data_IF_796827669207
#
_entry.id   IF_796827669207
#
_cell.length_a   1.000
_cell.length_b   1.000
_cell.length_c   1.000
_cell.angle_alpha   90.00
_cell.angle_beta   90.00
_cell.angle_gamma   90.00
#
_symmetry.space_group_name_H-M   'P 1'
#
loop_
_entity.id
_entity.type
_entity.pdbx_description
1 polymer ?
#
# COMPACT_ATOMS: atom_id res chain seq x y z
N UNK A 1 0.70 -12.09 -19.01
CA UNK A 1 0.79 -10.54 -18.55
C UNK A 1 0.91 -10.19 -19.84
N UNK A 2 0.54 -9.16 -20.85
CA UNK A 2 0.05 -8.42 -21.43
C UNK A 2 1.32 -7.05 -22.04
N UNK A 3 0.76 -6.45 -20.49
CA UNK A 3 2.07 -5.35 -20.90
C UNK A 3 2.41 -4.99 -19.01
N UNK A 4 3.20 -4.33 -18.71
CA UNK A 4 3.61 -3.22 -17.91
C UNK A 4 4.53 -2.16 -17.94
N UNK A 5 3.39 -1.18 -17.92
CA UNK A 5 4.34 0.16 -18.40
C UNK A 5 5.41 0.66 -17.89
N UNK A 6 6.10 1.37 -18.53
CA UNK A 6 7.78 1.69 -18.48
C UNK A 6 7.65 3.13 -18.03
N UNK A 7 7.14 3.33 -16.42
CA UNK A 7 7.46 4.24 -15.03
C UNK A 7 8.95 4.54 -15.02
N UNK A 8 9.59 2.84 -15.16
CA UNK A 8 10.94 2.94 -15.01
C UNK A 8 11.31 1.49 -15.68
N UNK A 9 12.74 1.86 -15.71
CA UNK A 9 13.20 0.02 -16.25
C UNK A 9 12.95 -1.10 -14.70
N UNK A 10 12.83 -0.96 -14.21
CA UNK A 10 12.57 -1.90 -13.00
C UNK A 10 11.08 -1.69 -12.34
N UNK A 11 10.01 -1.01 -13.37
CA UNK A 11 8.76 -0.81 -12.49
C UNK A 11 8.73 -2.51 -12.98
N UNK A 12 7.46 -3.08 -12.36
CA UNK A 12 7.15 -4.73 -12.60
C UNK A 12 5.60 -4.88 -12.25
N UNK A 13 5.28 -5.83 -12.81
CA UNK A 13 4.22 -6.82 -12.60
C UNK A 13 4.75 -7.78 -12.56
N UNK A 14 3.17 -8.87 -12.00
CA UNK A 14 3.83 -10.75 -12.19
C UNK A 14 2.51 -11.17 -10.90
N UNK A 15 3.00 -12.05 -10.44
CA UNK A 15 2.37 -12.86 -9.49
C UNK A 15 3.43 -12.63 -7.83
N UNK A 16 2.55 -12.83 -6.86
CA UNK A 16 2.93 -12.72 -5.26
C UNK A 16 2.21 -14.20 -4.59
N UNK A 17 3.05 -14.55 -4.08
CA UNK A 17 2.66 -15.02 -2.47
C UNK A 17 2.88 -14.46 -1.37
N UNK A 18 2.28 -13.82 -0.35
CA UNK A 18 2.76 -13.18 0.31
C UNK A 18 2.27 -13.94 1.92
N UNK A 19 2.67 -13.51 3.11
CA UNK A 19 2.25 -13.98 4.05
C UNK A 19 0.60 -12.62 4.56
N UNK A 20 1.06 -11.88 4.67
CA UNK A 20 0.14 -11.09 5.72
C UNK A 20 0.11 -9.43 5.02
N UNK A 21 -0.27 -8.52 4.56
CA UNK A 21 -0.62 -7.34 4.00
C UNK A 21 -0.19 -6.12 4.26
N UNK A 22 1.04 -6.65 5.56
CA UNK A 22 1.92 -5.18 6.03
C UNK A 22 2.91 -5.23 5.24
N UNK A 23 3.79 -4.07 5.25
CA UNK A 23 4.44 -3.73 4.02
C UNK A 23 5.95 -4.86 4.28
N UNK A 24 6.06 -5.11 5.44
CA UNK A 24 7.10 -6.09 5.92
C UNK A 24 7.38 -7.75 5.66
N UNK A 25 6.15 -7.62 5.35
CA UNK A 25 5.77 -8.69 4.57
C UNK A 25 6.57 -9.86 4.49
N UNK A 26 7.24 -11.20 4.76
CA UNK A 26 7.73 -12.07 3.83
C UNK A 26 6.78 -12.43 2.27
N UNK A 27 7.72 -12.68 1.40
CA UNK A 27 7.05 -12.68 0.14
C UNK A 27 7.94 -13.83 -0.71
N UNK A 28 7.09 -14.26 -1.97
CA UNK A 28 7.87 -14.80 -3.46
C UNK A 28 7.02 -14.46 -3.98
N UNK A 29 7.84 -13.84 -5.22
CA UNK A 29 7.13 -12.94 -6.37
C UNK A 29 8.17 -13.17 -7.95
N UNK A 30 6.90 -13.63 -8.72
CA UNK A 30 7.86 -13.24 -10.17
C UNK A 30 7.39 -12.30 -10.97
N UNK A 31 8.21 -11.46 -11.59
CA UNK A 31 7.95 -10.63 -12.09
C UNK A 31 7.77 -10.23 -13.55
N UNK A 32 7.84 -9.15 -14.34
CA UNK A 32 8.63 -9.21 -15.62
C UNK A 32 8.33 -7.30 -15.24
N UNK A 33 9.86 -6.69 -15.87
CA UNK A 33 9.71 -5.36 -15.97
C UNK A 33 10.25 -5.29 -17.51
N UNK A 34 9.96 -4.06 -17.78
CA UNK A 34 9.96 -3.11 -18.70
C UNK A 34 11.27 -3.44 -19.75
N UNK A 35 12.44 -2.92 -18.35
CA UNK A 35 13.78 -3.19 -18.84
C UNK A 35 15.03 -4.35 -17.96
N UNK A 36 14.56 -4.98 -17.22
CA UNK A 36 15.70 -5.94 -16.45
C UNK A 36 14.96 -7.59 -16.62
N UNK A 37 14.04 -7.41 -17.46
CA UNK A 37 13.76 -9.02 -17.66
C UNK A 37 12.79 -9.38 -16.84
N UNK A 38 12.47 -10.86 -17.04
CA UNK A 38 11.48 -11.73 -16.13
C UNK A 38 12.74 -12.20 -14.95
N UNK A 39 12.08 -11.55 -13.15
CA UNK A 39 13.06 -11.70 -12.18
C UNK A 39 12.00 -12.31 -11.55
N UNK A 40 12.74 -13.05 -10.35
CA UNK A 40 12.35 -13.92 -9.18
C UNK A 40 12.65 -12.92 -7.70
N UNK A 41 11.91 -12.57 -7.35
CA UNK A 41 12.30 -11.54 -5.85
C UNK A 41 11.50 -12.18 -5.00
N UNK A 42 12.12 -12.24 -3.36
CA UNK A 42 11.48 -12.46 -2.17
C UNK A 42 11.78 -11.64 -0.79
N UNK A 43 11.51 -11.68 -0.14
CA UNK A 43 11.63 -10.95 1.14
C UNK A 43 12.10 -12.57 2.08
N UNK A 44 13.07 -12.58 2.74
CA UNK A 44 12.60 -14.06 3.24
C UNK A 44 12.26 -14.29 4.52
N UNK A 45 12.74 -13.05 5.10
CA UNK A 45 12.24 -12.80 6.19
C UNK A 45 11.66 -11.39 6.86
N UNK A 46 10.53 -11.15 7.67
CA UNK A 46 9.83 -10.32 8.15
C UNK A 46 10.80 -8.82 8.42
N UNK A 47 10.74 -8.08 7.66
CA UNK A 47 11.10 -6.32 8.23
C UNK A 47 12.44 -6.51 7.25
N UNK A 48 12.86 -7.23 7.02
CA UNK A 48 14.19 -7.83 6.40
C UNK A 48 14.10 -7.06 4.78
N UNK A 49 15.28 -6.78 4.17
CA UNK A 49 15.56 -6.44 2.84
C UNK A 49 15.09 -7.22 1.39
N UNK A 50 14.02 -7.04 0.82
CA UNK A 50 14.22 -8.18 -0.56
C UNK A 50 14.87 -8.16 -1.00
N UNK A 51 15.09 -9.79 -1.58
CA UNK A 51 16.03 -10.18 -2.24
C UNK A 51 15.74 -10.29 -3.75
N UNK A 52 16.84 -10.71 -4.75
CA UNK A 52 16.39 -10.98 -5.80
C UNK A 52 17.54 -12.18 -6.52
N UNK A 53 16.96 -12.83 -7.77
CA UNK A 53 17.87 -13.45 -8.84
C UNK A 53 19.03 -12.84 -9.38
N UNK A 54 19.37 -11.73 -9.11
CA UNK A 54 20.42 -10.94 -9.59
C UNK A 54 21.42 -11.57 -9.94
N UNK A 55 21.69 -11.85 -9.11
CA UNK A 55 23.70 -12.41 -8.99
C UNK A 55 23.53 -13.85 -10.16
N UNK A 56 22.71 -14.63 -10.62
CA UNK A 56 22.25 -15.73 -10.80
C UNK A 56 21.18 -15.25 -12.57
N UNK A 57 20.99 -14.65 -12.74
CA UNK A 57 19.84 -14.18 -14.29
C UNK A 57 20.46 -14.62 -15.25
N UNK A 58 20.24 -15.50 -16.22
CA UNK A 58 20.58 -15.37 -17.41
C UNK A 58 20.80 -14.07 -18.58
N UNK A 59 21.15 -14.28 -19.74
CA UNK A 59 20.88 -13.16 -20.51
C UNK A 59 19.60 -13.46 -20.94
N UNK A 60 18.93 -14.67 -20.99
CA UNK A 60 17.75 -15.33 -21.53
C UNK A 60 16.79 -14.18 -21.01
N UNK A 61 17.01 -14.61 -19.30
CA UNK A 61 16.09 -13.88 -18.39
C UNK A 61 16.10 -12.89 -18.34
N UNK A 62 16.86 -12.31 -18.77
CA UNK A 62 17.19 -10.33 -18.88
C UNK A 62 16.50 -9.85 -20.03
N UNK A 63 16.92 -10.50 -20.60
CA UNK A 63 16.32 -10.53 -21.95
C UNK A 63 14.29 -10.31 -22.32
N UNK A 64 13.72 -11.08 -21.10
CA UNK A 64 12.16 -11.07 -21.66
C UNK A 64 11.70 -9.85 -21.26
N UNK A 65 10.66 -9.39 -21.95
CA UNK A 65 9.87 -8.18 -22.38
C UNK A 65 8.25 -9.06 -21.92
N UNK A 66 7.19 -8.39 -21.84
CA UNK A 66 5.95 -8.41 -21.99
C UNK A 66 5.53 -8.33 -23.54
N UNK A 67 4.51 -8.72 -24.34
CA UNK A 67 4.17 -10.11 -23.64
C UNK A 67 4.53 -11.45 -23.02
N UNK A 68 4.66 -12.15 -21.66
CA UNK A 68 4.81 -13.30 -21.37
C UNK A 68 4.40 -13.82 -20.41
N UNK A 69 4.07 -15.35 -20.04
CA UNK A 69 3.45 -15.90 -18.80
C UNK A 69 4.84 -15.98 -17.86
N UNK A 70 3.93 -15.88 -16.46
CA UNK A 70 4.82 -16.26 -15.15
C UNK A 70 4.09 -16.89 -14.55
N UNK A 71 4.63 -18.14 -13.62
CA UNK A 71 3.80 -18.78 -12.28
C UNK A 71 5.18 -18.89 -10.98
N UNK A 72 4.34 -18.82 -10.21
CA UNK A 72 4.96 -19.06 -8.93
C UNK A 72 4.26 -20.14 -8.61
N UNK A 73 5.02 -21.03 -7.98
CA UNK A 73 4.61 -22.40 -7.02
C UNK A 73 5.32 -22.51 -5.82
N UNK A 74 4.40 -22.60 -4.81
CA UNK A 74 4.43 -22.78 -3.13
C UNK A 74 4.43 -24.41 -2.52
N UNK A 75 5.51 -24.70 -2.72
CA UNK A 75 5.34 -26.39 -2.09
C UNK A 75 4.73 -26.44 -0.53
N UNK A 76 3.96 -28.10 -0.15
CA UNK A 76 3.83 -28.12 1.24
C UNK A 76 4.78 -27.85 2.30
N UNK A 77 6.63 -28.01 1.55
CA UNK A 77 7.71 -28.21 2.31
C UNK A 77 7.63 -26.76 3.14
N UNK A 78 6.84 -25.21 2.03
CA UNK A 78 7.11 -23.89 2.20
C UNK A 78 8.52 -23.81 1.31
N UNK A 79 8.71 -24.40 0.09
CA UNK A 79 9.81 -24.00 -0.93
C UNK A 79 8.79 -23.22 -2.20
N UNK A 80 9.55 -22.33 -2.90
CA UNK A 80 9.19 -21.65 -3.70
C UNK A 80 9.83 -21.79 -4.89
N UNK A 81 9.10 -22.11 -6.34
CA UNK A 81 9.37 -22.10 -7.51
C UNK A 81 8.98 -21.11 -8.53
N UNK A 82 9.80 -20.37 -9.38
CA UNK A 82 9.31 -19.54 -10.16
C UNK A 82 9.80 -19.83 -11.82
N UNK A 83 8.49 -19.85 -12.28
CA UNK A 83 8.60 -20.07 -13.99
C UNK A 83 8.09 -19.12 -14.99
N UNK A 84 8.63 -19.28 -16.09
CA UNK A 84 8.55 -18.15 -17.15
C UNK A 84 8.09 -19.07 -18.30
N UNK A 85 6.83 -18.73 -19.47
CA UNK A 85 6.52 -19.05 -20.67
C UNK A 85 6.32 -18.10 -21.70
N UNK A 86 6.67 -18.51 -22.70
CA UNK A 86 6.56 -17.88 -24.01
C UNK A 86 4.81 -17.97 -24.62
N UNK A 87 4.64 -19.59 -24.32
CA UNK A 87 3.07 -19.99 -24.91
C UNK A 87 2.55 -20.13 -23.98
N UNK A 88 2.63 -20.36 -22.64
CA UNK A 88 2.07 -20.77 -21.40
C UNK A 88 1.54 -22.55 -21.55
N UNK A 89 2.80 -23.24 -22.02
CA UNK A 89 2.59 -24.41 -22.06
C UNK A 89 3.71 -25.18 -21.64
N UNK A 90 5.08 -24.06 -22.48
CA UNK A 90 6.52 -24.70 -22.24
C UNK A 90 6.98 -23.81 -21.42
N UNK A 91 7.18 -24.60 -20.04
CA UNK A 91 7.56 -23.86 -18.61
C UNK A 91 8.95 -23.77 -18.83
N UNK A 92 9.50 -22.72 -18.65
CA UNK A 92 11.02 -22.57 -18.06
C UNK A 92 11.71 -22.64 -16.47
N UNK A 93 12.11 -23.17 -15.65
CA UNK A 93 12.39 -22.74 -14.41
C UNK A 93 13.32 -21.36 -14.24
N UNK A 94 13.27 -20.60 -13.75
CA UNK A 94 13.98 -19.45 -12.89
C UNK A 94 15.09 -20.26 -12.63
N UNK A 95 16.49 -19.41 -12.89
CA UNK A 95 17.54 -19.86 -11.98
C UNK A 95 17.78 -19.84 -10.39
N UNK A 96 17.00 -18.59 -9.91
CA UNK A 96 17.22 -19.27 -8.21
C UNK A 96 16.30 -19.61 -7.80
N UNK A 97 15.58 -20.94 -8.79
CA UNK A 97 14.94 -22.27 -8.07
C UNK A 97 15.83 -23.07 -7.38
N UNK A 98 14.91 -23.75 -5.76
CA UNK A 98 14.01 -23.08 -5.26
C UNK A 98 14.62 -22.44 -4.21
N UNK A 99 13.83 -21.50 -3.82
CA UNK A 99 13.76 -20.75 -2.53
C UNK A 99 12.78 -21.04 -1.40
N UNK A 100 13.42 -21.39 0.36
CA UNK A 100 12.56 -21.71 1.02
C UNK A 100 12.28 -20.23 1.69
N UNK A 101 10.96 -19.91 1.99
CA UNK A 101 10.70 -19.11 2.80
C UNK A 101 9.53 -19.87 3.77
N UNK A 102 9.56 -19.37 4.99
CA UNK A 102 8.92 -19.10 5.82
C UNK A 102 7.72 -18.83 6.20
N UNK A 103 6.67 -18.96 5.68
CA UNK A 103 5.33 -18.09 6.28
C UNK A 103 4.34 -19.16 6.53
N UNK A 104 3.66 -18.81 7.19
CA UNK A 104 2.11 -19.19 8.10
C UNK A 104 1.79 -20.25 6.66
N UNK A 105 0.50 -21.67 6.97
CA UNK A 105 -0.29 -21.57 6.04
C UNK A 105 -1.13 -21.26 5.38
N UNK A 106 -1.77 -20.06 5.92
CA UNK A 106 -2.83 -19.40 5.19
C UNK A 106 -1.69 -18.02 4.56
N UNK A 107 -1.63 -18.12 3.76
CA UNK A 107 -0.95 -16.58 2.90
C UNK A 107 -2.39 -16.04 1.52
N UNK A 108 -1.93 -14.89 1.22
CA UNK A 108 -2.47 -14.11 -0.03
C UNK A 108 -1.62 -14.24 -0.78
N UNK A 109 -2.20 -14.57 -2.23
CA UNK A 109 -1.98 -15.53 -3.65
C UNK A 109 -2.59 -13.99 -4.68
N UNK A 110 -1.72 -13.47 -5.29
CA UNK A 110 -2.35 -13.06 -6.28
C UNK A 110 -1.67 -11.96 -7.29
N UNK A 111 -1.77 -10.82 -7.93
CA UNK A 111 -1.68 -10.35 -8.40
C UNK A 111 -0.58 -9.11 -8.23
N UNK A 112 0.55 -8.34 -8.16
CA UNK A 112 1.33 -7.11 -7.18
C UNK A 112 1.54 -6.54 -8.67
N UNK A 113 2.01 -4.90 -8.61
CA UNK A 113 2.61 -4.03 -9.34
C UNK A 113 3.13 -3.53 -8.79
N UNK A 114 3.88 -2.54 -9.29
CA UNK A 114 4.69 -1.07 -8.92
C UNK A 114 5.29 -0.20 -9.95
N UNK A 115 5.26 1.10 -9.93
CA UNK A 115 5.69 1.99 -11.22
C UNK A 115 7.50 1.92 -10.08
N UNK A 116 7.97 1.53 -9.57
CA UNK A 116 9.21 1.77 -8.96
C UNK A 116 9.77 3.11 -9.10
N UNK A 117 8.42 4.09 -8.80
CA UNK A 117 8.72 5.60 -9.53
C UNK A 117 7.92 6.22 -7.98
N UNK A 118 8.45 7.05 -6.81
CA UNK A 118 7.12 7.60 -5.91
C UNK A 118 6.58 8.35 -7.08
N UNK A 119 4.82 8.30 -6.48
CA UNK A 119 4.25 9.29 -6.69
C UNK A 119 3.70 8.84 -8.44
N UNK A 120 4.63 8.34 -9.40
CA UNK A 120 4.32 7.88 -10.54
C UNK A 120 3.02 6.54 -10.77
N UNK A 121 1.98 6.87 -11.26
CA UNK A 121 1.30 5.54 -11.98
C UNK A 121 1.68 4.83 -12.59
N UNK A 122 1.41 3.55 -12.21
CA UNK A 122 1.71 2.33 -13.20
C UNK A 122 0.71 1.53 -13.67
N UNK A 123 0.42 1.51 -14.93
CA UNK A 123 -0.41 0.41 -15.53
C UNK A 123 0.11 -0.83 -16.15
N UNK A 124 -0.80 -1.95 -15.57
CA UNK A 124 0.50 -3.41 -16.11
C UNK A 124 -1.45 -4.34 -16.39
N UNK A 125 -1.39 -4.80 -17.76
CA UNK A 125 -2.77 -5.56 -18.01
C UNK A 125 -2.21 -7.47 -18.01
N UNK A 126 -2.58 -7.91 -16.93
CA UNK A 126 -2.77 -9.10 -16.74
C UNK A 126 -3.91 -10.18 -17.38
N UNK A 127 -3.86 -11.40 -17.82
CA UNK A 127 -4.89 -12.04 -18.50
C UNK A 127 -4.55 -13.42 -17.80
N UNK A 128 -5.83 -14.60 -18.40
CA UNK A 128 -5.33 -15.48 -17.89
C UNK A 128 -4.77 -16.11 -16.35
N UNK A 129 -5.23 -15.31 -16.05
CA UNK A 129 -5.25 -15.88 -14.56
C UNK A 129 -5.50 -16.54 -13.80
N UNK A 130 -4.60 -18.11 -13.47
CA UNK A 130 -5.58 -19.21 -12.72
C UNK A 130 -4.48 -19.69 -11.64
N UNK A 131 -4.98 -20.18 -10.45
CA UNK A 131 -4.39 -20.41 -9.09
C UNK A 131 -5.05 -22.29 -8.64
N UNK A 132 -3.96 -22.68 -7.72
CA UNK A 132 -4.46 -23.95 -7.92
C UNK A 132 -4.26 -24.29 -6.51
N UNK A 133 -5.20 -25.44 -5.99
CA UNK A 133 -5.46 -25.38 -4.29
C UNK A 133 -6.45 -25.01 -3.86
N UNK A 134 -6.30 -24.86 -2.26
CA UNK A 134 -7.30 -24.50 -1.66
C UNK A 134 -7.38 -23.07 -1.18
N UNK A 135 -7.98 -22.44 -2.88
CA UNK A 135 -7.92 -20.60 -3.01
C UNK A 135 -9.37 -19.89 -2.26
N UNK A 136 -9.60 -19.21 -0.95
CA UNK A 136 -10.55 -18.23 -1.21
C UNK A 136 -11.00 -17.56 -2.21
N UNK A 137 -12.32 -17.76 -2.78
CA UNK A 137 -12.60 -17.30 -3.79
C UNK A 137 -12.90 -15.16 -3.39
N UNK A 138 -12.13 -14.46 -3.40
CA UNK A 138 -12.43 -13.05 -3.23
C UNK A 138 -11.27 -12.42 -3.85
N UNK A 139 -11.67 -11.54 -5.54
CA UNK A 139 -10.85 -10.80 -5.68
C UNK A 139 -10.75 -9.31 -4.71
N UNK A 140 -9.65 -8.80 -4.08
CA UNK A 140 -9.84 -7.78 -3.55
C UNK A 140 -8.29 -6.98 -3.93
N UNK A 141 -8.00 -5.58 -3.57
CA UNK A 141 -7.10 -4.51 -3.93
C UNK A 141 -7.07 -4.23 -2.43
N UNK A 142 -5.55 -4.11 -2.71
CA UNK A 142 -4.85 -3.55 -1.55
C UNK A 142 -3.86 -2.33 -1.85
N UNK A 143 -3.30 -1.37 -1.48
CA UNK A 143 -1.76 -1.11 -1.48
C UNK A 143 -0.89 -1.38 -0.31
N UNK A 144 0.37 -1.49 -0.55
CA UNK A 144 0.81 -2.15 0.16
C UNK A 144 2.67 -1.36 0.55
N UNK A 145 2.42 -0.79 2.08
CA UNK A 145 3.15 0.66 2.29
C UNK A 145 3.12 1.33 1.56
N UNK A 146 1.98 1.64 0.99
CA UNK A 146 1.72 3.38 0.72
C UNK A 146 0.61 3.49 2.00
N UNK A 147 0.68 4.38 3.04
CA UNK A 147 -0.39 4.74 3.50
C UNK A 147 -0.56 6.33 2.79
N UNK A 148 -1.75 5.99 2.41
CA UNK A 148 -2.39 7.25 1.49
C UNK A 148 -3.60 7.21 2.28
N UNK A 149 -3.64 8.25 3.14
CA UNK A 149 -4.78 8.68 3.87
C UNK A 149 -6.13 9.17 2.32
N UNK A 150 -7.18 9.01 2.54
CA UNK A 150 -8.51 9.40 2.00
C UNK A 150 -8.64 10.97 2.06
N UNK A 151 -8.74 12.12 1.32
CA UNK A 151 -8.86 13.05 1.82
C UNK A 151 -10.37 13.38 2.34
N UNK A 152 -10.37 14.01 3.19
CA UNK A 152 -11.06 14.49 4.46
C UNK A 152 -10.91 15.28 5.29
N UNK A 153 -11.96 16.26 5.07
CA UNK A 153 -11.89 17.91 6.01
C UNK A 153 -11.34 17.59 7.63
N UNK A 154 -9.87 17.52 7.57
CA UNK A 154 -9.46 18.05 9.46
C UNK A 154 -10.10 19.28 10.14
N UNK A 155 -10.67 18.67 11.10
CA UNK A 155 -11.02 20.22 11.91
C UNK A 155 -10.60 19.63 13.53
N UNK A 156 -10.71 20.66 14.13
CA UNK A 156 -10.69 20.64 15.81
C UNK A 156 -12.25 21.48 16.37
N UNK A 157 -12.42 20.43 17.21
CA UNK A 157 -13.57 21.03 18.09
C UNK A 157 -13.49 21.38 19.44
N UNK A 158 -13.93 22.63 20.42
CA UNK A 158 -14.27 22.83 21.45
C UNK A 158 -15.03 22.45 22.13
N UNK A 159 -15.34 21.66 23.45
CA UNK A 159 -17.02 22.36 23.54
C UNK A 159 -16.32 22.59 25.39
N UNK A 160 -18.03 22.92 25.71
CA UNK A 160 -18.15 22.96 27.33
C UNK A 160 -19.71 22.18 27.84
N UNK A 161 -19.87 21.82 28.95
CA UNK A 161 -20.80 21.93 28.91
C UNK A 161 -22.40 22.25 28.60
N UNK A 162 -22.17 23.62 28.44
CA UNK A 162 -23.46 23.89 27.85
C UNK A 162 -23.25 24.83 26.02
N UNK A 163 -24.19 24.21 25.28
CA UNK A 163 -24.29 24.56 23.86
C UNK A 163 -23.68 24.11 22.79
N UNK A 164 -23.71 24.48 21.72
CA UNK A 164 -23.14 23.56 20.58
C UNK A 164 -21.37 23.53 20.63
N UNK A 165 -20.66 22.43 19.90
CA UNK A 165 -19.26 22.91 20.31
C UNK A 165 -18.94 23.80 18.84
N UNK A 166 -18.03 24.53 19.69
CA UNK A 166 -17.47 25.73 18.09
C UNK A 166 -16.41 24.52 17.54
N UNK A 167 -16.56 24.61 16.13
CA UNK A 167 -15.80 24.11 15.47
C UNK A 167 -14.66 24.74 14.38
N UNK A 168 -13.12 24.52 14.20
CA UNK A 168 -12.89 25.22 13.01
C UNK A 168 -12.01 24.02 12.29
N UNK A 169 -12.33 23.97 10.76
CA UNK A 169 -11.65 23.62 9.67
C UNK A 169 -10.25 23.63 9.48
N UNK A 170 -9.93 23.05 8.98
CA UNK A 170 -8.10 23.04 8.74
C UNK A 170 -8.78 23.74 7.06
N UNK A 171 -7.86 25.34 6.74
CA UNK A 171 -8.16 25.54 5.64
C UNK A 171 -7.70 24.72 3.97
N UNK A 172 -6.41 23.97 4.77
CA UNK A 172 -6.59 23.11 3.22
C UNK A 172 -7.19 21.54 3.26
N UNK A 173 -8.38 21.24 2.39
CA UNK A 173 -8.88 20.40 1.88
C UNK A 173 -8.00 18.76 2.04
N UNK A 174 -6.75 18.72 1.89
CA UNK A 174 -6.11 17.72 1.45
C UNK A 174 -5.20 17.67 2.66
N UNK A 175 -5.16 18.70 3.90
CA UNK A 175 -4.15 18.52 5.34
C UNK A 175 -4.28 16.90 5.66
N UNK A 176 -5.52 16.47 5.94
CA UNK A 176 -5.11 14.50 6.56
C UNK A 176 -4.13 13.75 5.15
N UNK A 177 -3.95 14.36 3.63
CA UNK A 177 -2.80 13.61 3.03
C UNK A 177 -1.44 14.04 3.34
N UNK A 178 -1.50 14.71 3.97
CA UNK A 178 0.27 15.52 4.19
C UNK A 178 1.28 14.59 4.92
N UNK A 179 2.22 14.26 3.91
CA UNK A 179 3.05 13.10 4.56
C UNK A 179 4.38 13.91 5.46
N UNK A 180 4.66 15.07 5.66
CA UNK A 180 5.69 15.59 6.34
C UNK A 180 4.75 16.55 7.72
N UNK A 181 5.43 16.12 8.98
CA UNK A 181 4.76 17.40 10.07
C UNK A 181 4.56 18.38 9.62
N UNK A 182 3.31 19.24 9.76
CA UNK A 182 2.91 20.46 9.28
C UNK A 182 2.28 20.96 10.98
N UNK A 183 2.68 21.76 11.46
CA UNK A 183 2.18 22.67 12.70
C UNK A 183 0.47 23.22 12.05
N UNK A 184 -0.28 23.24 12.98
CA UNK A 184 -1.48 23.83 12.73
C UNK A 184 -1.67 25.07 13.83
N UNK A 185 -1.70 26.11 13.55
CA UNK A 185 -1.84 27.01 14.91
C UNK A 185 -3.43 27.81 14.17
N UNK A 186 -3.98 27.26 15.57
CA UNK A 186 -5.68 27.95 15.36
C UNK A 186 -5.40 29.31 16.06
N UNK A 187 -6.11 30.46 15.62
CA UNK A 187 -6.31 31.60 16.43
C UNK A 187 -7.88 31.29 17.85
N UNK A 188 -7.29 31.16 18.30
CA UNK A 188 -8.53 30.74 20.08
C UNK A 188 -9.47 31.79 19.61
N UNK A 189 -9.62 32.91 19.07
CA UNK A 189 -10.76 34.36 18.70
C UNK A 189 -11.46 32.86 17.17
N UNK A 190 -11.12 32.11 16.09
CA UNK A 190 -11.72 31.19 15.65
C UNK A 190 -12.80 30.80 16.25
N UNK A 191 -12.34 29.91 17.81
CA UNK A 191 -13.45 29.65 18.32
C UNK A 191 -14.52 30.52 19.22
N UNK A 192 -14.06 31.67 19.69
CA UNK A 192 -15.07 32.53 20.39
C UNK A 192 -15.55 33.22 19.48
N UNK A 193 -15.10 33.17 18.29
CA UNK A 193 -16.52 34.06 16.84
C UNK A 193 -17.39 33.30 17.37
N UNK A 194 -17.70 31.84 17.37
CA UNK A 194 -18.79 31.14 17.46
C UNK A 194 -19.52 31.06 18.92
N UNK A 195 -19.43 31.92 19.55
CA UNK A 195 -20.20 31.84 20.94
C UNK A 195 -19.87 31.17 22.10
N UNK A 196 -18.32 30.72 22.21
CA UNK A 196 -18.11 29.72 23.02
C UNK A 196 -17.32 29.97 23.81
N UNK A 197 -17.33 29.93 25.37
CA UNK A 197 -16.70 30.75 26.22
C UNK A 197 -15.76 29.62 26.44
N UNK A 198 -14.45 29.88 26.15
CA UNK A 198 -13.00 29.60 26.56
C UNK A 198 -12.49 29.47 27.93
N UNK A 199 -13.30 30.07 28.76
CA UNK A 199 -12.74 29.86 29.93
C UNK A 199 -13.63 28.68 30.90
N UNK A 200 -14.08 27.54 30.34
CA UNK A 200 -14.97 26.73 31.01
C UNK A 200 -15.15 25.26 29.67
N UNK A 201 -13.62 25.31 28.56
CA UNK A 201 -14.00 23.97 27.95
C UNK A 201 -13.86 22.85 28.52
N UNK A 202 -14.39 22.10 28.42
CA UNK A 202 -14.11 20.53 28.89
C UNK A 202 -13.31 19.69 27.96
N UNK A 203 -14.13 19.67 26.61
CA UNK A 203 -13.51 18.83 25.82
C UNK A 203 -12.95 19.27 24.60
N UNK A 204 -11.89 19.13 24.33
CA UNK A 204 -11.36 19.18 22.92
C UNK A 204 -11.82 17.76 21.84
N UNK A 205 -12.06 17.92 20.81
CA UNK A 205 -11.85 16.97 19.61
C UNK A 205 -10.94 17.31 18.04
N UNK A 206 -10.70 16.29 17.94
CA UNK A 206 -9.94 16.69 16.44
C UNK A 206 -10.73 15.02 15.91
N UNK A 207 -10.53 16.07 14.25
CA UNK A 207 -11.63 14.93 13.59
C UNK A 207 -12.02 15.21 11.90
N UNK A 208 -12.17 14.10 11.43
CA UNK A 208 -12.07 13.78 10.29
C UNK A 208 -13.91 13.68 9.46
N UNK A 209 -13.85 14.53 8.61
CA UNK A 209 -14.95 14.70 7.76
C UNK A 209 -16.16 15.52 8.04
N UNK A 210 -17.24 15.53 7.78
CA UNK A 210 -18.31 16.28 8.02
C UNK A 210 -18.85 16.14 9.35
N UNK A 211 -18.98 16.80 10.07
CA UNK A 211 -19.52 17.25 11.87
C UNK A 211 -21.32 17.15 11.57
N UNK A 212 -21.87 16.67 10.30
CA UNK A 212 -23.75 17.27 10.47
C UNK A 212 -24.01 15.96 10.15
N UNK A 213 -24.02 15.62 11.11
CA UNK A 213 -25.19 14.50 11.49
C UNK A 213 -25.63 13.34 10.92
N UNK A 214 -25.15 12.83 9.76
CA UNK A 214 -25.50 12.04 8.61
C UNK A 214 -23.89 11.68 8.21
N UNK A 215 -23.54 10.70 8.84
CA UNK A 215 -22.26 9.87 8.10
C UNK A 215 -22.61 9.23 7.08
N UNK A 216 -21.94 10.33 5.91
CA UNK A 216 -21.38 9.28 4.84
C UNK A 216 -20.24 8.59 4.99
N UNK A 217 -20.23 7.06 5.04
CA UNK A 217 -19.52 6.71 4.99
C UNK A 217 -17.95 7.29 5.12
N UNK A 218 -17.12 7.70 5.82
CA UNK A 218 -16.19 8.63 5.13
C UNK A 218 -14.64 7.76 4.70
N UNK A 219 -13.71 7.98 3.94
CA UNK A 219 -12.55 7.47 3.62
C UNK A 219 -11.96 6.79 5.02
N UNK A 220 -11.20 5.77 4.18
CA UNK A 220 -9.75 5.15 5.37
C UNK A 220 -8.46 5.82 5.17
N UNK A 221 -7.95 6.04 6.68
CA UNK A 221 -6.74 6.11 6.50
C UNK A 221 -5.86 6.19 8.16
N UNK A 222 -4.67 6.86 8.00
CA UNK A 222 -3.82 6.81 9.80
C UNK A 222 -3.90 7.98 9.72
N UNK A 223 -3.94 8.85 10.41
CA UNK A 223 -3.30 10.55 11.11
C UNK A 223 -2.45 10.22 12.60
N UNK A 224 -1.82 10.61 12.14
CA UNK A 224 -0.98 10.69 13.60
C UNK A 224 -0.95 12.31 14.41
N UNK A 225 -1.07 12.34 15.31
CA UNK A 225 -1.19 13.72 15.97
C UNK A 225 -0.39 13.98 17.31
N UNK A 226 0.63 15.01 17.15
CA UNK A 226 1.66 15.06 18.32
C UNK A 226 1.21 16.72 18.55
N UNK A 227 2.01 16.96 19.89
CA UNK A 227 2.34 17.98 20.01
C UNK A 227 0.93 18.99 20.45
N UNK A 228 0.07 18.86 21.07
CA UNK A 228 -1.45 19.31 21.34
C UNK A 228 -0.94 20.44 22.57
N UNK A 229 -0.62 22.10 22.10
CA UNK A 229 -0.79 22.33 22.51
C UNK A 229 -1.26 23.74 23.28
N UNK A 230 -1.56 24.67 24.08
CA UNK A 230 -2.62 25.93 24.34
C UNK A 230 -1.40 26.75 24.22
N UNK A 231 -1.09 27.97 23.87
CA UNK A 231 -0.44 28.62 23.72
C UNK A 231 -1.55 30.08 24.47
N UNK A 232 -0.99 30.63 25.42
CA UNK A 232 -1.24 31.34 25.81
C UNK A 232 -0.84 33.16 25.45
N UNK A 233 -1.48 34.22 25.27
CA UNK A 233 -0.58 35.53 24.67
C UNK A 233 0.10 36.10 25.74
#
# INVERSE_FOLDING_TARGET
MLSVQNTNAWAKAGVMIRETLEPGSPFAAVYITPGNGCRFQARMTADMDATSDTAVATAGQIAITAPYRVKLERSVSGTFRGYYSSDGVNWQSMTWNPQTIAMASNVYIGLAVTSHSAGVVCEAKLTNVRTTGTVGAQWANQDIGIASNAVEPLYVAVSNAAGSPAVVAHDDPTAATLDTWTEWVIPLQAFANQGINLSNVDKLAIGLGSKSGVASSGGTGTIYIDDVRLYRP
#
